data_IF_311870790349
#
_entry.id   IF_311870790349
#
_cell.length_a   1.000
_cell.length_b   1.000
_cell.length_c   1.000
_cell.angle_alpha   90.00
_cell.angle_beta   90.00
_cell.angle_gamma   90.00
#
_symmetry.space_group_name_H-M   'P 1'
#
loop_
_entity.id
_entity.type
_entity.pdbx_description
1 polymer ?
#
# COMPACT_ATOMS: atom_id res chain seq x y z
N UNK A 1 -34.27 -7.21 -38.05
CA UNK A 1 -34.14 -5.46 -38.66
C UNK A 1 -34.99 -4.73 -38.00
N UNK A 2 -34.33 -4.36 -36.96
CA UNK A 2 -33.78 -2.23 -36.53
C UNK A 2 -32.77 -1.89 -35.95
N UNK A 3 -31.76 -1.19 -36.49
CA UNK A 3 -30.76 -0.60 -36.06
C UNK A 3 -31.13 0.78 -35.55
N UNK A 4 -30.33 0.91 -34.03
CA UNK A 4 -30.81 2.70 -33.44
C UNK A 4 -29.31 2.72 -32.90
N UNK A 5 -27.88 2.95 -33.59
CA UNK A 5 -26.95 3.78 -33.33
C UNK A 5 -27.47 5.41 -32.65
N UNK A 6 -27.07 5.65 -31.60
CA UNK A 6 -27.12 7.05 -30.94
C UNK A 6 -25.53 7.22 -30.81
N UNK A 7 -25.41 9.03 -31.24
CA UNK A 7 -23.91 9.35 -31.17
C UNK A 7 -23.49 9.59 -30.48
N UNK A 8 -22.17 9.99 -30.40
CA UNK A 8 -20.81 10.54 -29.99
C UNK A 8 -21.58 12.01 -29.37
N UNK A 9 -20.59 12.30 -28.05
CA UNK A 9 -20.65 13.71 -27.52
C UNK A 9 -18.84 13.85 -27.64
N UNK A 10 -18.72 15.39 -27.82
CA UNK A 10 -17.12 15.24 -28.03
C UNK A 10 -16.84 16.58 -26.56
N UNK A 11 -15.49 16.46 -25.92
CA UNK A 11 -14.49 17.30 -25.79
C UNK A 11 -14.87 18.53 -25.28
N UNK A 12 -14.53 18.83 -23.91
CA UNK A 12 -13.72 19.99 -23.52
C UNK A 12 -12.53 19.31 -22.58
N UNK A 13 -11.62 19.53 -23.10
CA UNK A 13 -9.84 20.09 -22.10
C UNK A 13 -9.88 21.80 -21.62
N UNK A 14 -9.56 21.61 -20.68
CA UNK A 14 -9.03 23.10 -19.87
C UNK A 14 -7.63 22.71 -19.36
N UNK A 15 -6.63 23.78 -19.40
CA UNK A 15 -5.32 23.64 -19.22
C UNK A 15 -4.46 24.78 -18.75
N UNK A 16 -3.53 24.30 -17.57
CA UNK A 16 -3.02 24.64 -17.09
C UNK A 16 -3.07 25.74 -16.28
N UNK A 17 -2.42 25.79 -14.73
CA UNK A 17 -1.14 26.30 -14.49
C UNK A 17 -0.19 26.48 -13.36
N UNK A 18 1.18 26.22 -13.64
CA UNK A 18 2.26 25.91 -12.53
C UNK A 18 2.65 27.01 -12.23
N UNK A 19 2.97 27.06 -10.67
CA UNK A 19 3.88 28.02 -9.87
C UNK A 19 4.99 27.77 -9.50
N UNK A 20 6.37 27.87 -9.68
CA UNK A 20 7.77 27.69 -9.09
C UNK A 20 7.70 28.60 -7.90
N UNK A 21 8.38 27.86 -6.95
CA UNK A 21 9.00 29.05 -5.16
C UNK A 21 9.89 28.78 -4.97
N UNK A 22 10.65 29.48 -6.02
CA UNK A 22 12.26 29.42 -5.11
C UNK A 22 12.27 30.20 -3.95
N UNK A 23 12.88 29.85 -3.28
CA UNK A 23 13.52 31.04 -1.90
C UNK A 23 14.95 30.29 -1.81
N UNK A 24 16.15 31.29 -1.79
CA UNK A 24 17.33 30.86 -1.79
C UNK A 24 17.53 32.09 -0.47
N UNK A 25 17.49 32.54 0.96
CA UNK A 25 18.42 33.20 1.92
C UNK A 25 18.94 31.78 3.05
N UNK A 26 19.50 32.00 3.50
CA UNK A 26 21.04 33.04 3.52
C UNK A 26 22.26 32.53 4.81
N UNK A 27 23.02 31.97 4.29
CA UNK A 27 23.98 31.96 5.49
C UNK A 27 24.96 32.96 6.15
N UNK A 28 24.40 33.21 7.20
CA UNK A 28 25.14 34.30 8.02
C UNK A 28 26.81 33.83 9.15
N UNK A 29 27.75 33.99 8.36
CA UNK A 29 28.79 33.21 8.88
C UNK A 29 28.85 34.30 9.83
N UNK A 30 28.93 34.09 11.18
CA UNK A 30 29.04 34.93 12.20
C UNK A 30 30.99 35.15 12.84
N UNK A 31 31.55 35.72 12.25
CA UNK A 31 32.74 36.15 12.81
C UNK A 31 32.59 36.73 14.06
N UNK A 32 32.83 36.61 15.35
CA UNK A 32 33.19 36.78 16.92
C UNK A 32 34.88 37.11 16.62
N UNK A 33 34.92 38.33 16.31
CA UNK A 33 36.80 38.80 17.09
C UNK A 33 36.66 38.78 18.10
N UNK A 34 37.39 38.78 18.57
CA UNK A 34 38.71 39.58 19.73
C UNK A 34 38.55 39.32 21.46
N UNK A 35 38.85 38.29 22.28
CA UNK A 35 39.13 38.51 23.56
C UNK A 35 38.64 39.24 24.23
N UNK A 36 39.23 39.16 25.63
CA UNK A 36 40.41 38.46 26.21
C UNK A 36 40.10 37.88 28.13
N UNK A 37 40.53 36.92 27.98
CA UNK A 37 41.00 35.94 29.39
C UNK A 37 41.87 34.65 29.81
N UNK A 38 42.98 34.79 30.63
CA UNK A 38 43.98 33.89 30.80
C UNK A 38 43.38 33.20 31.36
N UNK A 39 43.93 32.05 31.17
CA UNK A 39 44.18 30.61 32.21
C UNK A 39 43.16 29.52 31.24
N UNK A 40 43.89 29.07 30.27
CA UNK A 40 43.54 27.64 29.88
C UNK A 40 45.10 27.02 29.27
N UNK A 41 44.90 25.71 30.17
CA UNK A 41 46.08 24.81 29.87
C UNK A 41 46.46 24.93 27.89
N UNK A 42 47.80 25.42 27.31
CA UNK A 42 47.74 24.94 26.41
C UNK A 42 47.77 23.31 25.66
N UNK A 43 46.45 23.35 24.93
CA UNK A 43 47.14 22.38 23.85
C UNK A 43 47.24 21.78 22.82
N UNK A 44 47.79 20.80 22.70
CA UNK A 44 48.56 21.25 21.02
C UNK A 44 47.23 21.43 20.25
N UNK A 45 47.57 22.20 18.60
CA UNK A 45 46.43 22.74 17.54
C UNK A 45 45.92 21.21 17.43
N UNK A 46 47.02 20.02 16.94
CA UNK A 46 46.40 18.85 16.60
C UNK A 46 45.64 17.94 17.43
N UNK A 47 45.47 17.96 19.15
CA UNK A 47 44.56 17.31 19.27
C UNK A 47 43.54 17.78 19.47
N UNK A 48 42.95 19.30 19.90
CA UNK A 48 42.31 20.02 19.23
C UNK A 48 41.42 19.50 17.95
N UNK A 49 42.33 19.62 16.80
CA UNK A 49 41.56 19.41 15.64
C UNK A 49 41.15 17.63 15.55
N UNK A 50 41.98 17.17 15.78
CA UNK A 50 41.69 15.26 15.85
C UNK A 50 39.93 15.10 17.30
N UNK A 51 39.96 15.77 18.05
CA UNK A 51 38.63 16.07 18.87
C UNK A 51 37.70 16.41 18.00
N UNK A 52 38.06 17.52 17.54
CA UNK A 52 36.72 18.46 16.28
C UNK A 52 36.13 17.45 15.29
N UNK A 53 37.46 16.62 14.36
CA UNK A 53 36.79 16.06 13.19
C UNK A 53 36.39 14.68 13.82
N UNK A 54 36.62 14.77 14.89
CA UNK A 54 35.92 12.81 15.53
C UNK A 54 34.39 13.45 16.62
N UNK A 55 33.78 14.33 16.59
CA UNK A 55 32.77 15.16 16.68
C UNK A 55 31.77 15.21 15.68
N UNK A 56 32.65 15.83 14.47
CA UNK A 56 31.79 16.09 13.31
C UNK A 56 31.41 14.09 12.82
N UNK A 57 32.24 13.37 12.38
CA UNK A 57 31.94 12.19 12.79
C UNK A 57 30.94 11.77 13.11
N UNK A 58 30.99 11.64 14.68
CA UNK A 58 29.88 11.17 15.37
C UNK A 58 28.73 11.94 15.01
N UNK A 59 28.55 13.52 14.85
CA UNK A 59 27.51 13.52 14.45
C UNK A 59 26.75 13.69 13.15
N UNK A 60 27.66 13.22 12.19
CA UNK A 60 27.21 13.09 10.32
C UNK A 60 26.88 11.45 10.95
N UNK A 61 27.20 10.41 11.69
CA UNK A 61 26.85 9.41 11.85
C UNK A 61 25.64 9.14 12.61
N UNK A 62 25.21 10.36 13.41
CA UNK A 62 24.09 10.47 14.37
C UNK A 62 22.74 11.00 13.10
N UNK A 63 23.57 11.85 12.51
CA UNK A 63 22.39 12.04 11.79
C UNK A 63 21.71 11.42 10.28
N UNK A 64 23.25 10.65 10.02
CA UNK A 64 22.38 9.45 9.27
C UNK A 64 21.16 8.58 9.60
N UNK A 65 21.63 7.89 11.02
CA UNK A 65 20.81 7.12 11.39
C UNK A 65 19.35 7.80 11.62
N UNK A 66 19.17 9.07 12.12
CA UNK A 66 18.10 9.89 12.19
C UNK A 66 17.79 9.76 11.05
N UNK A 67 17.77 10.45 9.90
CA UNK A 67 17.33 10.32 8.76
C UNK A 67 16.61 9.00 8.19
N UNK A 68 18.22 7.79 8.22
CA UNK A 68 16.93 6.29 8.14
C UNK A 68 16.13 5.78 8.87
N UNK A 69 15.89 6.06 10.14
CA UNK A 69 14.79 5.97 11.12
C UNK A 69 13.52 7.14 11.00
N UNK A 70 14.14 8.47 9.92
CA UNK A 70 12.74 9.13 9.67
C UNK A 70 12.02 8.64 8.27
N UNK A 71 13.18 8.21 7.40
CA UNK A 71 12.43 7.53 6.51
C UNK A 71 11.81 6.17 6.38
N UNK A 72 12.25 5.67 7.57
CA UNK A 72 11.16 4.12 7.65
C UNK A 72 10.33 5.02 8.66
N UNK A 73 9.82 5.53 9.32
CA UNK A 73 8.24 6.10 9.97
C UNK A 73 7.51 6.85 8.91
N UNK A 74 8.28 7.47 7.89
CA UNK A 74 7.53 7.85 6.65
C UNK A 74 6.72 7.30 5.59
N UNK A 75 7.94 6.37 5.81
CA UNK A 75 7.26 4.75 4.64
C UNK A 75 6.57 4.09 5.25
N UNK A 76 6.47 3.63 6.57
CA UNK A 76 5.00 3.32 7.34
C UNK A 76 4.20 3.94 7.79
N UNK A 77 4.27 5.54 7.79
CA UNK A 77 3.37 6.55 7.84
C UNK A 77 2.31 5.93 6.00
N UNK A 78 3.13 6.39 5.42
CA UNK A 78 2.57 6.15 3.90
C UNK A 78 2.20 4.73 3.74
N UNK A 79 2.44 3.59 3.43
CA UNK A 79 1.87 2.83 3.63
C UNK A 79 0.74 2.40 4.60
N UNK A 80 0.83 2.78 5.90
CA UNK A 80 -0.68 2.71 6.60
C UNK A 80 -1.78 4.01 5.90
N UNK A 81 -0.91 4.80 5.51
CA UNK A 81 -2.38 6.42 4.73
C UNK A 81 -2.53 5.30 3.56
N UNK A 82 -1.71 4.31 2.39
CA UNK A 82 -2.57 3.54 1.63
C UNK A 82 -3.28 2.21 1.98
N UNK A 83 -3.25 2.21 3.54
CA UNK A 83 -3.87 0.90 3.37
C UNK A 83 -5.54 1.59 3.93
N UNK A 84 -5.31 2.35 4.45
CA UNK A 84 -6.38 3.49 5.27
C UNK A 84 -7.43 3.93 4.47
N UNK A 85 -7.33 3.62 2.97
CA UNK A 85 -8.64 4.51 2.00
C UNK A 85 -8.96 3.49 1.23
N UNK A 86 -10.44 3.67 0.89
CA UNK A 86 -11.55 2.48 -0.33
C UNK A 86 -10.69 2.46 -1.13
N UNK A 87 -9.45 2.65 -1.64
CA UNK A 87 -9.03 2.36 -2.92
C UNK A 87 -8.82 1.17 -2.68
N UNK A 88 -7.94 0.84 -1.68
CA UNK A 88 -7.57 -0.40 -1.74
C UNK A 88 -8.38 -2.00 -1.86
N UNK A 89 -9.81 -1.69 -0.96
CA UNK A 89 -10.96 -2.39 -1.07
C UNK A 89 -11.12 -2.75 -2.69
N UNK A 90 -11.52 -1.61 -3.27
CA UNK A 90 -11.66 -1.55 -4.49
C UNK A 90 -10.75 -2.11 -5.63
N UNK A 91 -9.10 -1.85 -5.32
CA UNK A 91 -9.10 -2.36 -6.10
C UNK A 91 -7.97 -4.37 -6.00
N UNK A 92 -8.62 -4.77 -4.79
CA UNK A 92 -9.15 -5.87 -4.56
C UNK A 92 -10.25 -6.75 -4.91
N UNK A 93 -10.99 -5.53 -4.83
CA UNK A 93 -12.32 -6.15 -5.68
C UNK A 93 -12.36 -6.19 -6.78
N UNK A 94 -11.57 -5.57 -7.58
CA UNK A 94 -11.42 -5.55 -9.37
C UNK A 94 -11.15 -6.51 -9.49
N UNK A 95 -9.79 -6.71 -8.82
CA UNK A 95 -8.84 -8.35 -8.91
C UNK A 95 -9.99 -9.53 -9.02
N UNK A 96 -10.60 -10.13 -7.68
CA UNK A 96 -11.79 -10.88 -8.00
C UNK A 96 -12.67 -10.64 -9.20
N UNK A 97 -13.27 -9.43 -9.48
CA UNK A 97 -13.81 -9.46 -10.65
C UNK A 97 -13.82 -10.04 -12.12
N UNK A 98 -12.27 -9.53 -11.90
CA UNK A 98 -11.50 -10.09 -13.07
C UNK A 98 -11.25 -11.59 -13.51
N UNK A 99 -12.03 -12.08 -12.55
CA UNK A 99 -12.13 -14.12 -12.58
C UNK A 99 -13.79 -14.33 -13.02
N UNK A 100 -14.77 -13.17 -12.61
CA UNK A 100 -16.01 -14.00 -12.59
C UNK A 100 -16.56 -14.33 -13.77
N UNK A 101 -16.07 -14.31 -15.32
CA UNK A 101 -16.64 -14.65 -16.22
C UNK A 101 -15.93 -15.80 -16.69
N UNK A 102 -14.90 -16.34 -15.90
CA UNK A 102 -14.16 -17.60 -15.93
C UNK A 102 -14.77 -18.71 -15.11
N UNK A 103 -14.38 -20.40 -15.45
CA UNK A 103 -14.73 -21.31 -15.07
C UNK A 103 -13.91 -22.15 -15.24
N UNK A 104 -13.75 -23.73 -15.15
CA UNK A 104 -13.15 -24.82 -15.50
C UNK A 104 -13.93 -25.96 -15.23
N UNK A 105 -13.30 -26.78 -16.08
CA UNK A 105 -13.06 -28.55 -16.14
C UNK A 105 -12.24 -29.15 -14.92
N UNK A 106 -12.77 -29.64 -13.94
CA UNK A 106 -11.71 -30.29 -13.32
C UNK A 106 -10.50 -30.96 -13.71
N UNK A 107 -9.59 -31.28 -13.30
CA UNK A 107 -8.40 -32.17 -13.89
C UNK A 107 -7.74 -31.58 -15.66
N UNK A 108 -8.01 -29.97 -15.72
CA UNK A 108 -7.46 -29.41 -16.81
C UNK A 108 -6.24 -28.47 -16.08
N UNK A 109 -4.99 -28.14 -16.77
CA UNK A 109 -4.27 -27.14 -16.25
C UNK A 109 -4.87 -25.65 -15.97
N UNK A 110 -5.73 -25.54 -16.93
CA UNK A 110 -6.46 -24.32 -17.10
C UNK A 110 -7.04 -24.09 -15.54
N UNK A 111 -7.94 -24.71 -15.13
CA UNK A 111 -8.83 -25.48 -13.32
C UNK A 111 -7.57 -24.79 -12.47
N UNK A 112 -6.61 -25.59 -12.45
CA UNK A 112 -5.73 -25.15 -11.14
C UNK A 112 -5.44 -24.28 -11.33
N UNK A 113 -4.90 -23.44 -12.42
CA UNK A 113 -4.50 -22.08 -12.60
C UNK A 113 -6.04 -21.17 -12.35
N UNK A 114 -7.18 -21.40 -13.09
CA UNK A 114 -8.04 -20.54 -12.74
C UNK A 114 -8.70 -20.48 -10.98
N UNK A 115 -8.47 -21.56 -10.49
CA UNK A 115 -8.63 -21.70 -8.68
C UNK A 115 -7.98 -21.24 -7.76
N UNK A 116 -7.05 -21.29 -8.17
CA UNK A 116 -5.68 -20.76 -7.30
C UNK A 116 -5.44 -19.16 -7.49
N UNK A 117 -6.07 -18.77 -8.99
CA UNK A 117 -6.58 -17.47 -8.84
C UNK A 117 -7.50 -16.64 -8.04
N UNK A 118 -8.54 -17.34 -8.43
CA UNK A 118 -9.45 -17.47 -7.52
C UNK A 118 -9.28 -17.44 -6.15
N UNK A 119 -8.85 -18.03 -5.99
CA UNK A 119 -8.36 -18.32 -3.87
C UNK A 119 -7.74 -16.96 -3.55
N UNK A 120 -6.40 -16.38 -3.99
CA UNK A 120 -5.59 -15.59 -4.04
C UNK A 120 -6.70 -13.95 -4.06
N UNK A 121 -7.16 -14.21 -4.77
CA UNK A 121 -8.14 -12.94 -5.19
C UNK A 121 -8.82 -12.98 -3.56
N UNK A 122 -9.76 -13.98 -3.40
CA UNK A 122 -10.37 -14.09 -2.39
C UNK A 122 -9.43 -13.93 -1.24
N UNK A 123 -7.91 -14.09 -0.48
CA UNK A 123 -6.91 -13.28 -0.17
C UNK A 123 -6.81 -12.32 0.36
N UNK A 124 -6.78 -11.45 -0.92
CA UNK A 124 -6.18 -10.20 -1.30
C UNK A 124 -7.08 -9.10 -0.44
N UNK A 125 -8.51 -9.89 -1.43
CA UNK A 125 -9.91 -8.97 -0.94
C UNK A 125 -9.41 -9.25 0.77
N UNK A 126 -9.78 -10.61 1.79
CA UNK A 126 -9.74 -10.50 3.12
C UNK A 126 -8.98 -9.15 3.51
N UNK A 127 -7.86 -9.40 3.14
CA UNK A 127 -6.83 -8.44 3.61
C UNK A 127 -6.85 -7.06 3.29
N UNK A 128 -7.58 -6.63 2.42
CA UNK A 128 -7.85 -5.45 2.26
C UNK A 128 -8.89 -4.81 3.06
N UNK A 129 -10.29 -5.89 3.23
CA UNK A 129 -11.22 -5.40 4.14
C UNK A 129 -11.24 -5.62 6.04
N UNK A 130 -10.50 -6.12 6.05
CA UNK A 130 -9.49 -5.81 7.25
C UNK A 130 -8.87 -4.96 7.46
N UNK A 131 -8.01 -3.94 6.71
CA UNK A 131 -7.72 -3.48 6.66
C UNK A 131 -7.77 -1.56 6.14
N UNK A 132 -9.12 -1.74 6.39
CA UNK A 132 -9.61 -0.79 5.91
C UNK A 132 -10.00 -0.22 6.99
N UNK A 133 -9.87 1.95 7.47
CA UNK A 133 -10.08 2.37 8.25
C UNK A 133 -11.68 2.32 8.65
N UNK A 134 -12.67 2.09 7.78
CA UNK A 134 -13.97 1.47 8.70
C UNK A 134 -14.06 0.13 9.52
N UNK A 135 -13.04 -0.90 9.05
CA UNK A 135 -12.33 -1.66 10.04
C UNK A 135 -13.40 -3.14 9.45
N UNK A 136 -12.98 -4.37 10.01
CA UNK A 136 -13.59 -5.38 9.80
C UNK A 136 -14.97 -5.87 9.91
N UNK A 137 -15.66 -4.67 10.65
CA UNK A 137 -17.11 -4.84 11.51
C UNK A 137 -17.93 -4.48 9.92
N UNK A 138 -17.79 -3.26 9.41
CA UNK A 138 -18.31 -3.10 8.14
C UNK A 138 -17.68 -4.07 6.98
N UNK A 139 -17.06 -4.76 6.80
CA UNK A 139 -17.06 -6.18 5.77
C UNK A 139 -17.71 -7.25 6.40
N UNK A 140 -18.48 -7.35 7.32
CA UNK A 140 -18.61 -8.39 8.12
C UNK A 140 -19.13 -10.28 7.38
N UNK A 141 -20.16 -9.39 6.42
CA UNK A 141 -20.88 -10.59 5.55
C UNK A 141 -19.38 -11.04 4.49
N UNK A 142 -18.74 -10.21 4.15
CA UNK A 142 -18.01 -10.86 2.94
C UNK A 142 -16.55 -11.68 3.68
N UNK A 143 -16.44 -10.98 4.78
CA UNK A 143 -15.18 -11.60 6.26
C UNK A 143 -15.64 -12.89 6.20
N UNK A 144 -17.00 -12.76 6.71
CA UNK A 144 -17.19 -14.51 7.45
C UNK A 144 -17.58 -15.60 6.21
N UNK A 145 -17.98 -15.12 4.74
CA UNK A 145 -17.76 -16.02 3.86
C UNK A 145 -16.34 -16.85 3.50
N UNK A 146 -15.28 -15.52 3.34
CA UNK A 146 -13.98 -15.86 3.18
C UNK A 146 -13.50 -16.98 4.34
N UNK A 147 -13.81 -16.62 5.78
CA UNK A 147 -13.37 -17.27 6.38
C UNK A 147 -13.74 -18.65 6.69
N UNK A 148 -15.28 -18.93 6.00
CA UNK A 148 -16.19 -20.24 6.07
C UNK A 148 -15.13 -21.07 5.02
N UNK A 149 -14.80 -20.45 3.66
CA UNK A 149 -14.38 -21.04 3.21
C UNK A 149 -13.00 -21.51 3.40
N UNK A 150 -11.95 -20.87 4.22
CA UNK A 150 -10.92 -21.11 4.42
C UNK A 150 -10.80 -22.71 5.35
N UNK A 151 -12.12 -22.46 6.24
CA UNK A 151 -12.37 -23.60 7.36
C UNK A 151 -12.95 -24.56 6.02
N UNK A 152 -13.53 -24.30 5.68
CA UNK A 152 -13.43 -25.85 4.23
C UNK A 152 -12.25 -26.05 3.45
N UNK A 153 -11.20 -25.24 3.09
CA UNK A 153 -9.98 -25.59 2.87
C UNK A 153 -8.51 -26.10 3.54
N UNK A 154 -9.31 -25.98 4.48
CA UNK A 154 -8.39 -26.25 5.81
C UNK A 154 -6.82 -25.98 6.09
N UNK A 155 -6.68 -24.50 5.31
CA UNK A 155 -5.20 -24.20 4.51
C UNK A 155 -4.90 -24.46 3.60
N UNK A 156 -5.01 -25.80 2.78
CA UNK A 156 -4.58 -26.35 1.93
C UNK A 156 -5.19 -26.23 0.27
N UNK A 157 -3.75 -25.13 -0.03
CA UNK A 157 -3.86 -24.58 -1.25
C UNK A 157 -3.61 -25.53 -2.38
N UNK A 158 -3.08 -26.73 -2.58
CA UNK A 158 -2.65 -27.60 -3.04
C UNK A 158 -4.40 -27.64 -4.68
N UNK A 159 -3.86 -28.65 -5.96
CA UNK A 159 -4.77 -28.29 -6.67
C UNK A 159 -5.91 -29.21 -6.56
N UNK A 160 -5.73 -30.19 -6.05
CA UNK A 160 -6.40 -31.00 -5.54
C UNK A 160 -7.57 -30.87 -4.96
N UNK A 161 -7.28 -30.16 -3.61
CA UNK A 161 -8.03 -29.48 -2.55
C UNK A 161 -8.72 -28.98 -2.90
N UNK A 162 -8.44 -27.57 -4.08
CA UNK A 162 -8.93 -26.80 -4.44
C UNK A 162 -9.90 -27.07 -5.70
N UNK A 163 -9.65 -28.18 -6.46
CA UNK A 163 -10.50 -28.85 -6.94
C UNK A 163 -11.74 -29.64 -6.79
N UNK A 164 -11.45 -29.76 -5.35
CA UNK A 164 -12.77 -31.06 -4.81
C UNK A 164 -13.23 -29.68 -4.17
N UNK A 165 -12.65 -28.58 -4.04
CA UNK A 165 -13.86 -27.54 -3.27
C UNK A 165 -14.21 -26.17 -4.57
N UNK A 166 -14.46 -26.72 -5.75
CA UNK A 166 -14.56 -26.07 -6.38
C UNK A 166 -15.63 -24.83 -6.68
N UNK A 167 -16.85 -25.85 -6.26
CA UNK A 167 -17.94 -25.35 -5.69
C UNK A 167 -18.30 -24.34 -4.85
N UNK A 168 -17.75 -24.48 -3.91
CA UNK A 168 -17.63 -23.44 -2.59
C UNK A 168 -16.69 -22.25 -3.05
N UNK A 169 -15.56 -22.04 -3.58
CA UNK A 169 -14.81 -21.57 -4.20
C UNK A 169 -15.60 -20.34 -5.43
N UNK A 170 -15.86 -20.59 -6.21
CA UNK A 170 -16.57 -20.30 -7.27
C UNK A 170 -18.08 -19.63 -6.74
N UNK A 171 -18.71 -20.06 -5.66
CA UNK A 171 -19.82 -20.01 -5.02
C UNK A 171 -19.18 -18.57 -4.23
N UNK A 172 -18.60 -18.66 -3.42
CA UNK A 172 -17.77 -17.61 -2.58
C UNK A 172 -17.63 -16.50 -2.80
N UNK A 173 -16.76 -16.25 -4.41
CA UNK A 173 -16.63 -15.30 -5.04
C UNK A 173 -17.82 -14.76 -5.96
N UNK A 174 -18.40 -15.50 -5.95
CA UNK A 174 -20.02 -15.08 -6.61
C UNK A 174 -20.60 -14.25 -5.55
N UNK A 175 -20.97 -14.57 -4.44
CA UNK A 175 -21.83 -14.44 -3.23
C UNK A 175 -20.96 -13.14 -2.82
N UNK A 176 -19.60 -13.00 -3.00
CA UNK A 176 -19.01 -11.69 -2.18
C UNK A 176 -19.12 -10.64 -3.38
N UNK A 177 -19.25 -11.21 -4.60
CA UNK A 177 -19.23 -9.89 -6.00
C UNK A 177 -20.54 -9.58 -5.75
N UNK A 178 -22.12 -10.05 -5.46
CA UNK A 178 -22.96 -9.81 -5.35
C UNK A 178 -23.42 -8.79 -4.23
N UNK A 179 -22.87 -9.73 -3.10
CA UNK A 179 -22.70 -8.35 -1.97
C UNK A 179 -21.45 -6.82 -1.98
N UNK A 180 -20.92 -7.21 -2.70
CA UNK A 180 -19.79 -5.47 -3.14
C UNK A 180 -20.55 -4.72 -4.13
N UNK A 181 -21.33 -5.37 -4.85
CA UNK A 181 -22.19 -4.70 -5.86
C UNK A 181 -23.31 -4.23 -5.43
N UNK A 182 -23.88 -4.78 -4.78
CA UNK A 182 -25.27 -4.16 -3.39
C UNK A 182 -24.86 -3.03 -2.45
N UNK A 183 -23.52 -2.49 -2.24
CA UNK A 183 -22.79 -1.72 -1.76
C UNK A 183 -21.46 -1.07 -1.71
N UNK A 184 -21.98 -0.47 -3.16
CA UNK A 184 -21.03 0.24 -3.62
C UNK A 184 -20.42 1.40 -2.96
N UNK A 185 -21.16 2.19 -2.03
CA UNK A 185 -20.66 3.27 -0.93
C UNK A 185 -19.54 2.37 0.07
N UNK A 186 -19.56 0.71 0.45
CA UNK A 186 -18.38 0.56 0.91
C UNK A 186 -17.01 0.60 0.75
N UNK A 187 -16.94 0.69 -0.90
CA UNK A 187 -15.62 0.79 -1.11
C UNK A 187 -15.15 1.64 -2.09
N UNK A 188 -15.92 2.78 -2.26
CA UNK A 188 -15.83 3.54 -3.57
C UNK A 188 -15.26 5.03 -2.95
#
# INVERSE_FOLDING_TARGET
>A
MFIRTHARGAAKAVAAAAVLGAFLVGCTSVSTSQGPGGDVPYVDPSVNASVAAKAADDAVAAQSASDEASAEAEAEAAAEAARNRPEAVRDAFAGLQATLNDNCTPGSANCAYFLGRVNDELARLDKAMKADAQGPGHFKEPLARISALRETLKGDTSTANLEKHRSELIGTRDRINTWMQGHPEDYR
#
